data_IF_919596932273
#
_entry.id   IF_919596932273
#
_cell.length_a   1.000
_cell.length_b   1.000
_cell.length_c   1.000
_cell.angle_alpha   90.00
_cell.angle_beta   90.00
_cell.angle_gamma   90.00
#
_symmetry.space_group_name_H-M   'P 1'
#
loop_
_entity.id
_entity.type
_entity.pdbx_description
1 polymer ?
#
# COMPACT_ATOMS: atom_id res chain seq x y z
N UNK A 1 -6.34 20.90 27.38
CA UNK A 1 -5.33 20.29 26.26
C UNK A 1 -5.94 20.58 24.67
N UNK A 2 -5.00 21.44 24.23
CA UNK A 2 -5.41 22.59 22.79
C UNK A 2 -5.45 21.44 21.93
N UNK A 3 -6.37 21.30 20.83
CA UNK A 3 -6.26 20.57 19.53
C UNK A 3 -5.19 21.27 19.02
N UNK A 4 -4.23 20.73 18.56
CA UNK A 4 -3.01 21.41 17.23
C UNK A 4 -3.62 20.54 15.88
N UNK A 5 -4.54 21.56 15.27
CA UNK A 5 -4.88 21.31 13.75
C UNK A 5 -3.61 21.50 12.87
N UNK A 6 -2.76 20.80 12.62
CA UNK A 6 -2.42 20.75 11.23
C UNK A 6 -3.00 20.81 10.02
N UNK A 7 -3.71 22.17 9.21
CA UNK A 7 -3.95 22.51 8.36
C UNK A 7 -3.47 22.69 7.37
N UNK A 8 -3.36 21.77 6.22
CA UNK A 8 -2.63 21.33 5.05
C UNK A 8 -3.23 21.18 4.21
N UNK A 9 -3.35 21.82 2.52
CA UNK A 9 -4.54 21.11 1.78
C UNK A 9 -5.42 20.49 1.90
N UNK A 10 -6.43 21.19 3.00
CA UNK A 10 -7.68 20.84 2.87
C UNK A 10 -7.63 19.70 4.04
N UNK A 11 -6.72 18.89 4.51
CA UNK A 11 -7.12 18.18 5.48
C UNK A 11 -6.88 18.11 6.38
N UNK A 12 -7.37 17.52 7.44
CA UNK A 12 -7.26 17.22 8.96
C UNK A 12 -6.93 15.95 9.55
N UNK A 13 -5.71 16.16 10.45
CA UNK A 13 -5.69 14.16 10.43
C UNK A 13 -5.50 14.20 12.28
N UNK A 14 -6.09 13.33 12.77
CA UNK A 14 -6.54 13.19 13.96
C UNK A 14 -6.17 11.48 14.62
N UNK A 15 -5.32 11.23 15.44
CA UNK A 15 -4.88 10.26 16.03
C UNK A 15 -5.89 9.80 17.03
N UNK A 16 -6.69 8.69 17.14
CA UNK A 16 -7.54 8.73 17.98
C UNK A 16 -8.05 7.41 19.10
N UNK A 17 -6.57 6.78 19.01
CA UNK A 17 -5.86 5.72 19.74
C UNK A 17 -5.13 4.30 18.88
N UNK A 18 -4.65 3.55 19.78
CA UNK A 18 -4.91 2.19 19.12
C UNK A 18 -5.62 0.93 19.04
N UNK A 19 -5.49 -0.04 18.75
CA UNK A 19 -6.21 -1.52 19.12
C UNK A 19 -5.07 -2.50 19.16
N UNK A 20 -4.34 -3.06 20.30
CA UNK A 20 -3.87 -4.32 20.08
C UNK A 20 -4.76 -5.71 20.06
N UNK A 21 -4.46 -6.52 18.99
CA UNK A 21 -4.96 -7.68 18.46
C UNK A 21 -3.97 -8.95 18.59
N UNK A 22 -3.92 -9.32 17.24
CA UNK A 22 -2.90 -10.17 16.73
C UNK A 22 -1.70 -9.24 16.39
N UNK A 23 -1.91 -8.15 15.81
CA UNK A 23 -1.08 -7.02 15.29
C UNK A 23 -1.74 -5.55 16.40
N UNK A 24 -0.84 -4.65 16.13
CA UNK A 24 -1.29 -2.86 16.90
C UNK A 24 -1.61 -2.01 15.52
N UNK A 25 -2.81 -1.94 15.78
CA UNK A 25 -3.54 -0.81 14.68
C UNK A 25 -3.40 0.54 15.40
N UNK A 26 -3.24 1.50 14.90
CA UNK A 26 -3.61 3.35 14.96
C UNK A 26 -4.63 3.49 14.48
N UNK A 27 -5.60 3.71 15.13
CA UNK A 27 -7.01 4.86 14.99
C UNK A 27 -6.37 6.40 13.99
N UNK A 28 -6.84 6.36 12.91
CA UNK A 28 -6.62 7.62 12.73
C UNK A 28 -8.06 8.21 12.19
N UNK A 29 -8.48 9.50 12.26
CA UNK A 29 -9.52 10.30 11.99
C UNK A 29 -9.08 11.12 10.39
N UNK A 30 -9.42 10.97 9.39
CA UNK A 30 -9.48 12.38 8.61
C UNK A 30 -10.50 12.80 8.20
N UNK A 31 -10.40 14.06 8.09
CA UNK A 31 -11.29 15.09 7.16
C UNK A 31 -10.51 16.14 6.34
N UNK A 32 -11.45 16.18 5.20
CA UNK A 32 -11.40 16.81 3.62
C UNK A 32 -12.34 17.31 3.48
N UNK A 33 -12.87 18.50 2.94
CA UNK A 33 -13.71 18.96 1.93
C UNK A 33 -14.57 18.54 2.88
N UNK A 34 -14.98 18.83 4.25
CA UNK A 34 -16.30 18.53 4.90
C UNK A 34 -16.59 17.32 5.37
N UNK A 35 -15.90 16.26 4.40
CA UNK A 35 -16.04 14.90 4.71
C UNK A 35 -15.30 14.61 5.79
N UNK A 36 -15.94 13.17 6.46
CA UNK A 36 -14.74 12.66 7.74
C UNK A 36 -14.47 11.03 7.75
N UNK A 37 -13.81 10.70 7.68
CA UNK A 37 -14.01 9.25 8.07
C UNK A 37 -12.72 8.68 8.87
N UNK A 38 -12.70 7.40 9.30
CA UNK A 38 -11.58 6.82 10.18
C UNK A 38 -10.85 5.51 9.33
N UNK A 39 -9.79 5.32 9.89
CA UNK A 39 -8.76 4.64 9.15
C UNK A 39 -7.82 3.90 10.10
N UNK A 40 -7.45 2.74 10.16
CA UNK A 40 -6.66 1.61 10.67
C UNK A 40 -5.22 1.39 9.98
N UNK A 41 -4.54 1.39 10.37
CA UNK A 41 -3.11 1.66 10.13
C UNK A 41 -1.77 0.85 11.09
N UNK A 42 -1.42 0.24 10.81
CA UNK A 42 -0.20 -0.65 11.50
C UNK A 42 1.18 0.63 11.59
N UNK A 43 1.99 0.11 12.42
CA UNK A 43 3.37 1.02 12.72
C UNK A 43 4.11 0.62 10.83
N UNK A 44 3.80 -0.61 10.49
CA UNK A 44 4.63 -0.96 9.38
C UNK A 44 3.94 0.05 8.07
N UNK A 45 2.71 0.40 7.87
CA UNK A 45 2.42 0.96 6.97
C UNK A 45 3.22 2.53 7.13
N UNK A 46 2.78 2.93 8.35
CA UNK A 46 3.74 4.24 8.72
C UNK A 46 4.88 4.70 7.91
N UNK A 47 5.68 3.44 8.62
CA UNK A 47 7.34 3.52 7.91
C UNK A 47 7.64 3.55 6.75
N UNK A 48 6.86 2.27 5.90
CA UNK A 48 7.00 2.66 4.74
C UNK A 48 6.51 3.59 3.71
N UNK A 49 5.01 4.63 4.62
CA UNK A 49 5.02 5.48 4.15
C UNK A 49 5.95 6.23 4.19
N UNK A 50 6.65 6.33 5.43
CA UNK A 50 7.84 7.57 5.16
C UNK A 50 9.28 7.34 3.94
N UNK A 51 9.22 5.80 4.66
CA UNK A 51 10.34 5.54 3.53
C UNK A 51 10.40 5.32 2.00
N UNK A 52 9.15 6.13 1.54
CA UNK A 52 9.02 6.54 0.16
C UNK A 52 8.83 8.01 0.02
N UNK A 53 8.77 8.83 1.20
CA UNK A 53 9.03 10.29 0.74
C UNK A 53 10.19 10.48 0.58
N UNK A 54 9.55 11.91 -0.52
CA UNK A 54 11.44 12.54 -1.14
C UNK A 54 12.13 12.70 0.03
N UNK A 55 13.57 12.89 -0.49
CA UNK A 55 14.94 12.37 0.70
C UNK A 55 14.28 14.14 1.54
N UNK A 56 13.98 15.43 1.09
CA UNK A 56 13.80 16.33 1.52
C UNK A 56 12.57 16.05 3.00
N UNK A 57 11.61 15.31 2.73
CA UNK A 57 10.61 14.88 4.24
C UNK A 57 11.67 13.71 4.98
N UNK A 58 12.18 12.57 4.18
CA UNK A 58 12.86 11.70 5.12
C UNK A 58 13.83 12.29 6.09
N UNK A 59 14.27 13.78 6.57
CA UNK A 59 14.89 14.21 7.57
C UNK A 59 14.07 14.53 8.80
N UNK A 60 12.30 14.55 8.67
CA UNK A 60 11.37 14.54 9.70
C UNK A 60 12.08 13.21 10.71
N UNK A 61 12.53 13.41 11.93
CA UNK A 61 12.18 11.95 13.04
C UNK A 61 11.09 11.56 13.22
N UNK A 62 11.57 10.22 12.68
CA UNK A 62 10.27 9.57 12.39
C UNK A 62 10.71 8.31 13.67
N UNK A 63 9.69 7.84 14.67
CA UNK A 63 9.98 6.88 15.26
C UNK A 63 10.85 5.62 15.08
N UNK A 64 11.20 4.87 15.93
CA UNK A 64 11.90 3.88 15.26
C UNK A 64 11.33 2.77 15.26
N UNK A 65 11.92 1.95 14.85
CA UNK A 65 11.26 0.08 14.80
C UNK A 65 12.08 -0.76 16.24
N UNK A 66 10.82 -0.93 17.26
CA UNK A 66 11.08 -1.57 18.79
C UNK A 66 11.66 -3.53 17.39
N UNK A 67 12.32 -4.35 18.82
CA UNK A 67 12.94 -5.48 18.70
C UNK A 67 11.52 -5.96 19.81
N UNK A 68 10.49 -6.81 19.16
CA UNK A 68 9.65 -7.67 19.30
C UNK A 68 8.41 -7.18 19.87
N UNK A 69 7.65 -7.39 21.07
CA UNK A 69 5.92 -6.99 21.34
C UNK A 69 6.47 -5.81 22.26
N UNK A 70 5.64 -4.49 21.87
CA UNK A 70 5.46 -3.78 22.63
C UNK A 70 4.50 -3.46 23.83
N UNK A 71 4.51 -3.12 24.76
CA UNK A 71 4.15 -2.17 25.93
C UNK A 71 2.41 -1.68 25.41
N UNK A 72 1.51 -1.46 26.39
CA UNK A 72 0.97 -0.30 26.09
C UNK A 72 1.49 1.02 26.16
N UNK A 73 2.43 1.50 27.06
CA UNK A 73 2.94 2.44 27.63
C UNK A 73 3.71 3.31 26.08
N UNK A 74 4.54 1.64 25.77
CA UNK A 74 5.22 1.97 24.39
C UNK A 74 4.52 2.31 23.38
N UNK A 75 3.64 1.77 23.35
CA UNK A 75 2.43 1.94 22.03
C UNK A 75 1.70 3.03 22.08
N UNK A 76 1.07 4.06 23.14
CA UNK A 76 0.93 5.10 23.56
C UNK A 76 2.41 6.17 22.94
N UNK A 77 3.35 5.90 23.65
CA UNK A 77 4.73 6.69 23.49
C UNK A 77 4.77 6.81 21.81
N UNK A 78 4.93 5.65 20.95
CA UNK A 78 4.90 5.47 19.90
C UNK A 78 3.59 6.02 19.16
N UNK A 79 2.29 6.43 19.23
CA UNK A 79 1.61 6.58 19.06
C UNK A 79 2.15 8.49 18.82
N UNK A 80 1.95 9.09 20.11
CA UNK A 80 2.46 10.30 20.34
C UNK A 80 3.37 10.89 19.66
N UNK A 81 4.58 10.11 19.77
CA UNK A 81 5.92 10.31 18.19
C UNK A 81 4.97 10.12 16.56
N UNK A 82 4.27 9.36 16.62
CA UNK A 82 3.87 9.21 14.97
C UNK A 82 3.13 10.59 14.78
N UNK A 83 2.31 10.55 15.73
CA UNK A 83 1.30 12.34 15.85
C UNK A 83 2.26 13.38 15.59
N UNK A 84 3.33 13.21 16.37
CA UNK A 84 4.27 14.66 16.13
C UNK A 84 5.30 15.08 14.39
N UNK A 85 5.83 13.43 14.59
CA UNK A 85 5.93 13.18 12.78
C UNK A 85 4.66 13.53 11.77
N UNK A 86 4.19 13.72 11.96
CA UNK A 86 2.71 13.42 10.67
C UNK A 86 2.14 14.96 10.90
N UNK A 87 2.15 15.56 11.88
CA UNK A 87 1.81 16.96 11.85
C UNK A 87 2.91 18.03 11.52
N UNK A 88 4.58 17.56 12.07
CA UNK A 88 5.36 18.40 11.03
C UNK A 88 5.37 18.11 9.92
N UNK A 89 5.15 17.08 9.29
CA UNK A 89 5.07 16.60 7.76
C UNK A 89 3.77 17.21 7.22
N UNK A 90 2.53 17.51 7.27
CA UNK A 90 1.78 18.34 7.59
C UNK A 90 1.85 20.06 7.35
N UNK A 91 2.75 20.36 7.92
CA UNK A 91 2.90 21.54 8.27
C UNK A 91 3.99 21.89 6.68
N UNK A 92 4.54 20.71 6.14
CA UNK A 92 5.62 21.11 5.47
C UNK A 92 5.17 21.86 3.55
N UNK A 93 5.81 22.61 3.30
CA UNK A 93 5.01 22.63 1.81
C UNK A 93 5.70 21.24 0.81
N UNK A 94 4.37 20.55 0.36
CA UNK A 94 4.17 19.37 -0.54
C UNK A 94 4.49 19.78 -1.70
N UNK A 95 4.90 18.55 -2.61
CA UNK A 95 5.26 18.35 -3.75
C UNK A 95 3.83 17.65 -4.64
N UNK A 96 3.49 18.23 -5.97
CA UNK A 96 1.90 17.71 -5.64
C UNK A 96 2.49 15.72 -6.22
N UNK A 97 3.70 15.44 -6.11
CA UNK A 97 3.67 13.65 -5.78
C UNK A 97 3.63 13.33 -4.36
N UNK A 98 3.86 13.90 -3.66
CA UNK A 98 3.94 13.82 -2.00
C UNK A 98 2.40 14.10 -1.70
N UNK A 99 1.25 15.00 -1.79
CA UNK A 99 0.23 15.33 -2.16
C UNK A 99 -0.42 14.01 -2.48
N UNK A 100 -0.46 13.06 -3.32
CA UNK A 100 -0.79 11.85 -3.86
C UNK A 100 -0.31 11.14 -3.73
N UNK A 101 0.77 10.33 -2.35
CA UNK A 101 1.14 9.63 -1.77
C UNK A 101 0.52 9.60 -0.39
N UNK A 102 0.21 11.01 0.31
CA UNK A 102 -0.31 11.36 1.44
C UNK A 102 -1.98 10.58 1.33
N UNK A 103 -2.48 11.31 0.16
CA UNK A 103 -3.89 11.04 0.00
C UNK A 103 -4.04 9.94 -0.49
N UNK A 104 -3.68 8.69 -1.04
CA UNK A 104 -3.24 7.39 -1.47
C UNK A 104 -3.46 6.41 0.16
N UNK A 105 -2.08 7.25 0.54
CA UNK A 105 -2.23 7.13 2.48
C UNK A 105 -3.45 6.74 2.96
N UNK A 106 -3.74 7.85 3.31
CA UNK A 106 -4.84 8.49 4.09
C UNK A 106 -6.52 7.93 2.82
N UNK A 107 -6.55 7.72 2.24
CA UNK A 107 -7.59 6.67 1.49
C UNK A 107 -8.58 6.11 2.39
N UNK A 108 -9.59 6.33 2.86
CA UNK A 108 -10.64 4.87 3.87
C UNK A 108 -10.68 3.84 2.82
N UNK A 109 -9.87 2.81 2.82
CA UNK A 109 -10.56 1.35 2.27
C UNK A 109 -11.53 1.25 2.99
N UNK A 110 -12.75 1.83 2.44
CA UNK A 110 -14.20 1.38 3.28
C UNK A 110 -14.17 -0.14 3.54
N UNK A 111 -14.24 -0.25 4.64
CA UNK A 111 -14.43 -1.80 5.13
C UNK A 111 -15.87 -2.22 4.68
N UNK A 112 -15.92 -3.09 3.61
CA UNK A 112 -17.28 -3.66 3.76
C UNK A 112 -17.78 -4.80 4.97
N UNK A 113 -18.52 -4.26 5.21
CA UNK A 113 -19.19 -4.80 6.47
C UNK A 113 -19.29 -6.24 6.05
N UNK A 114 -18.94 -7.30 7.15
CA UNK A 114 -19.45 -8.51 7.73
C UNK A 114 -20.24 -9.28 6.36
N UNK A 115 -19.31 -10.04 5.21
CA UNK A 115 -19.85 -11.75 5.72
C UNK A 115 -19.09 -12.52 5.65
N UNK A 116 -18.84 -13.87 6.73
CA UNK A 116 -18.08 -14.46 7.15
C UNK A 116 -17.62 -15.43 6.24
N UNK A 117 -16.33 -15.49 6.02
CA UNK A 117 -16.04 -16.25 4.91
C UNK A 117 -15.00 -15.94 4.31
N UNK A 118 -15.36 -14.54 3.87
CA UNK A 118 -14.69 -14.28 1.95
C UNK A 118 -14.04 -12.97 2.76
N UNK A 119 -12.72 -12.48 2.40
CA UNK A 119 -11.98 -11.68 2.64
C UNK A 119 -11.76 -10.95 1.18
N UNK A 120 -12.87 -10.06 1.31
CA UNK A 120 -13.04 -8.71 -0.02
C UNK A 120 -11.72 -7.92 0.34
N UNK A 121 -11.01 -8.02 -1.20
CA UNK A 121 -9.94 -7.01 -1.08
C UNK A 121 -10.61 -6.22 -1.49
N UNK A 122 -10.54 -4.53 -0.82
CA UNK A 122 -11.57 -3.12 -1.67
C UNK A 122 -10.65 -3.02 -2.67
N UNK A 123 -11.37 -2.70 -4.35
CA UNK A 123 -11.36 -2.29 -5.17
C UNK A 123 -12.09 -3.09 -6.55
N UNK A 124 -12.06 -2.08 -7.21
CA UNK A 124 -12.75 -3.04 -8.18
C UNK A 124 -11.43 -3.59 -9.30
N UNK A 125 -11.88 -4.73 -9.47
CA UNK A 125 -10.88 -6.02 -9.94
C UNK A 125 -11.02 -5.06 -11.36
N UNK A 126 -9.62 -4.95 -11.90
CA UNK A 126 -9.13 -4.50 -13.30
C UNK A 126 -9.07 -5.64 -13.80
N UNK A 127 -8.23 -6.59 -13.48
CA UNK A 127 -7.78 -7.93 -13.98
C UNK A 127 -7.48 -8.81 -13.41
N UNK A 128 -7.72 -10.09 -13.64
CA UNK A 128 -7.11 -11.37 -12.54
C UNK A 128 -7.14 -12.47 -13.81
N UNK A 129 -6.06 -13.24 -13.41
CA UNK A 129 -5.24 -14.23 -14.77
C UNK A 129 -3.98 -14.78 -13.77
N UNK A 130 -4.00 -15.86 -14.70
CA UNK A 130 -2.32 -16.85 -14.47
C UNK A 130 -1.47 -15.99 -14.90
N UNK A 131 -0.27 -15.57 -14.29
CA UNK A 131 1.04 -15.11 -14.92
C UNK A 131 2.17 -16.69 -14.44
N UNK A 132 3.48 -16.31 -15.07
CA UNK A 132 4.28 -17.26 -14.56
C UNK A 132 5.25 -15.78 -14.04
N UNK A 133 5.08 -15.95 -12.52
CA UNK A 133 5.81 -14.89 -11.30
C UNK A 133 7.60 -15.60 -11.50
N UNK A 134 8.71 -14.51 -11.57
CA UNK A 134 10.10 -14.83 -11.00
C UNK A 134 9.68 -14.86 -10.03
N UNK A 135 9.98 -16.12 -9.40
CA UNK A 135 10.93 -16.15 -7.85
C UNK A 135 11.91 -16.65 -7.37
N UNK A 136 13.05 -15.61 -6.87
CA UNK A 136 13.96 -16.06 -6.58
C UNK A 136 14.69 -14.71 -5.45
N UNK A 137 15.78 -15.04 -4.54
CA UNK A 137 16.85 -14.18 -4.44
C UNK A 137 18.02 -14.13 -5.95
N UNK A 138 18.59 -13.01 -6.31
CA UNK A 138 19.80 -13.09 -7.24
C UNK A 138 20.67 -14.61 -7.32
N UNK A 139 20.85 -15.20 -8.23
CA UNK A 139 21.30 -16.28 -8.95
C UNK A 139 20.17 -17.72 -9.27
N UNK A 140 18.87 -17.77 -8.61
CA UNK A 140 18.60 -18.75 -9.46
C UNK A 140 16.78 -18.12 -9.76
N UNK A 141 16.66 -18.34 -11.53
CA UNK A 141 15.35 -17.71 -11.79
C UNK A 141 14.52 -19.07 -11.98
N UNK A 142 13.84 -18.85 -10.77
CA UNK A 142 12.48 -20.30 -10.48
C UNK A 142 11.00 -19.72 -10.93
N UNK A 143 10.64 -19.85 -11.89
CA UNK A 143 9.42 -19.35 -12.72
C UNK A 143 8.29 -20.10 -11.94
N UNK A 144 7.13 -19.57 -11.21
CA UNK A 144 5.96 -20.50 -10.78
C UNK A 144 4.78 -19.34 -11.03
N UNK A 145 3.86 -20.55 -11.47
CA UNK A 145 2.35 -20.03 -12.16
C UNK A 145 1.76 -19.72 -10.73
N UNK A 146 1.18 -18.36 -10.79
CA UNK A 146 0.33 -17.43 -9.64
C UNK A 146 -0.99 -16.85 -10.68
N UNK A 147 -1.74 -16.99 -9.46
CA UNK A 147 -2.71 -16.44 -9.97
C UNK A 147 -2.54 -14.99 -9.55
N UNK A 148 -3.13 -13.89 -10.49
CA UNK A 148 -2.50 -12.70 -10.04
C UNK A 148 -3.69 -11.95 -10.15
N UNK A 149 -3.99 -10.73 -9.39
CA UNK A 149 -4.82 -9.90 -9.05
C UNK A 149 -5.34 -8.60 -8.70
N UNK A 150 -5.60 -7.88 -10.25
CA UNK A 150 -5.22 -6.67 -10.24
C UNK A 150 -6.11 -5.59 -9.95
N UNK A 151 -6.26 -4.61 -8.63
CA UNK A 151 -7.28 -4.07 -8.28
C UNK A 151 -6.36 -2.30 -8.21
N UNK A 152 -6.74 -1.66 -6.81
CA UNK A 152 -5.99 -0.94 -6.19
C UNK A 152 -4.11 -1.49 -6.45
N UNK A 153 -3.89 -2.51 -5.95
CA UNK A 153 -2.89 -3.17 -5.89
C UNK A 153 -2.55 -4.30 -6.89
N UNK A 154 -1.25 -4.82 -6.93
CA UNK A 154 -1.27 -6.41 -7.54
C UNK A 154 -1.29 -7.35 -6.66
N UNK A 155 -1.90 -8.20 -6.91
CA UNK A 155 -2.09 -9.29 -5.39
C UNK A 155 -1.93 -10.60 -5.93
N UNK A 156 -0.83 -11.33 -5.79
CA UNK A 156 -0.31 -12.97 -6.02
C UNK A 156 -0.68 -13.88 -5.14
N UNK A 157 -1.52 -14.98 -5.82
CA UNK A 157 -2.02 -15.54 -4.87
C UNK A 157 -1.22 -17.23 -5.70
N UNK A 158 -1.25 -18.53 -4.96
CA UNK A 158 -0.76 -19.54 -4.92
C UNK A 158 -1.79 -20.00 -6.13
N UNK A 159 -2.98 -19.94 -6.09
CA UNK A 159 -3.75 -20.61 -7.04
C UNK A 159 -4.91 -19.88 -7.09
N UNK A 160 -5.96 -19.55 -8.69
CA UNK A 160 -7.52 -18.42 -8.23
C UNK A 160 -8.71 -19.45 -7.12
N UNK A 161 -8.39 -21.02 -6.79
CA UNK A 161 -9.30 -21.82 -5.72
C UNK A 161 -8.56 -20.69 -4.49
N UNK A 162 -7.48 -20.69 -4.60
CA UNK A 162 -6.94 -19.57 -2.97
C UNK A 162 -7.73 -18.62 -2.60
N UNK A 163 -7.91 -17.75 -3.87
CA UNK A 163 -8.53 -16.45 -3.92
C UNK A 163 -10.15 -16.42 -3.71
N UNK A 164 -10.47 -17.01 -4.56
CA UNK A 164 -12.19 -17.44 -4.84
C UNK A 164 -12.57 -17.85 -3.41
N UNK A 165 -11.96 -18.79 -2.42
CA UNK A 165 -11.86 -18.88 -0.96
C UNK A 165 -11.48 -18.16 -0.13
N UNK A 166 -10.84 -16.54 -0.70
CA UNK A 166 -10.95 -15.50 0.38
C UNK A 166 -9.48 -16.04 1.16
N UNK A 167 -8.52 -16.95 0.98
CA UNK A 167 -6.96 -16.91 1.30
C UNK A 167 -6.56 -15.83 1.12
N UNK A 168 -5.04 -15.77 1.74
CA UNK A 168 -4.38 -15.13 2.07
C UNK A 168 -3.35 -14.82 0.16
N UNK A 169 -2.85 -13.43 0.18
CA UNK A 169 -1.91 -13.49 -0.83
C UNK A 169 -0.63 -14.03 -0.31
N UNK A 170 0.24 -14.32 -1.38
CA UNK A 170 1.61 -15.14 -1.51
C UNK A 170 2.31 -13.57 -1.60
N UNK A 171 1.96 -12.58 -2.06
CA UNK A 171 2.66 -11.11 -2.01
C UNK A 171 1.59 -10.14 -2.31
N UNK A 172 1.70 -8.95 -2.32
CA UNK A 172 1.22 -7.81 -2.70
C UNK A 172 2.07 -6.86 -2.82
N UNK A 173 1.48 -5.96 -4.61
CA UNK A 173 2.52 -5.14 -4.93
C UNK A 173 2.31 -3.36 -4.92
N UNK A 174 2.84 -2.44 -4.28
CA UNK A 174 1.82 -1.17 -4.38
C UNK A 174 1.88 -1.02 -5.38
N UNK A 175 0.44 -0.11 -6.20
CA UNK A 175 0.85 0.42 -7.73
C UNK A 175 1.43 1.93 -7.72
N UNK A 176 1.53 2.70 -6.11
CA UNK A 176 1.41 3.97 -6.07
C UNK A 176 2.70 4.67 -6.96
N UNK A 177 3.97 3.70 -7.25
CA UNK A 177 4.84 4.12 -7.77
C UNK A 177 5.47 2.98 -8.82
N UNK A 178 4.48 2.78 -9.75
CA UNK A 178 5.03 1.66 -11.24
C UNK A 178 5.74 2.22 -12.05
N UNK A 179 6.57 1.67 -12.53
CA UNK A 179 6.51 1.61 -14.10
C UNK A 179 7.09 0.62 -14.98
N UNK A 180 6.08 0.54 -16.13
CA UNK A 180 6.25 -0.99 -17.06
C UNK A 180 7.05 -0.15 -18.28
N UNK A 181 8.40 -0.63 -18.27
CA UNK A 181 8.94 -0.53 -19.58
C UNK A 181 8.00 -1.54 -20.62
N UNK A 182 8.05 -0.41 -21.86
CA UNK A 182 8.02 -1.48 -23.48
C UNK A 182 8.42 -3.12 -23.17
N UNK A 183 8.40 -3.81 -22.92
CA UNK A 183 8.30 -5.48 -22.90
C UNK A 183 9.37 -5.50 -24.13
N UNK A 184 10.93 -6.07 -24.28
CA UNK A 184 11.95 -6.31 -24.60
C UNK A 184 11.69 -7.90 -25.76
N UNK A 185 10.63 -8.61 -24.95
CA UNK A 185 10.56 -10.30 -24.60
C UNK A 185 9.11 -9.81 -24.84
N UNK A 186 8.59 -11.70 -26.26
CA UNK A 186 7.33 -11.29 -26.46
C UNK A 186 5.90 -11.85 -25.42
N UNK A 187 6.37 -12.15 -24.57
CA UNK A 187 5.73 -12.83 -23.08
C UNK A 187 6.12 -11.89 -21.87
N UNK A 188 7.57 -11.67 -21.56
CA UNK A 188 7.83 -11.19 -20.57
C UNK A 188 7.40 -9.76 -20.15
N UNK A 189 7.62 -9.09 -19.12
CA UNK A 189 7.07 -7.64 -18.69
C UNK A 189 7.92 -7.67 -17.14
N UNK A 190 7.96 -6.61 -17.03
CA UNK A 190 8.94 -6.48 -15.61
C UNK A 190 7.98 -4.87 -15.16
N UNK A 191 7.39 -5.04 -13.86
CA UNK A 191 6.79 -3.81 -13.34
C UNK A 191 7.53 -3.29 -12.28
N UNK A 192 7.86 -2.75 -12.92
CA UNK A 192 9.30 -2.00 -11.70
C UNK A 192 8.26 -1.60 -10.04
N UNK A 193 8.20 -1.75 -9.19
CA UNK A 193 7.43 -0.92 -8.16
C UNK A 193 8.19 -1.21 -6.82
N UNK A 194 7.60 -0.37 -6.02
CA UNK A 194 8.00 -0.72 -4.24
C UNK A 194 7.14 -1.61 -3.41
N UNK A 195 8.18 -2.49 -2.66
CA UNK A 195 9.68 -2.00 -2.68
C UNK A 195 10.32 -3.06 -3.71
N UNK A 196 9.82 -4.09 -4.09
CA UNK A 196 10.32 -5.03 -5.33
C UNK A 196 9.54 -5.05 -6.11
N UNK A 197 10.41 -4.69 -7.89
CA UNK A 197 10.04 -5.36 -9.11
C UNK A 197 9.34 -6.80 -8.74
N UNK A 198 8.09 -6.58 -9.81
CA UNK A 198 7.57 -7.79 -10.31
C UNK A 198 7.61 -7.81 -11.81
N UNK A 199 8.86 -9.09 -12.18
CA UNK A 199 8.82 -9.43 -13.41
C UNK A 199 7.49 -10.71 -13.48
N UNK A 200 7.06 -10.43 -14.63
CA UNK A 200 5.86 -11.50 -15.13
C UNK A 200 6.46 -12.23 -16.49
N UNK A 201 5.72 -13.01 -17.12
CA UNK A 201 5.37 -13.95 -18.98
C UNK A 201 3.82 -14.14 -18.53
N UNK A 202 3.43 -14.07 -19.23
CA UNK A 202 2.06 -14.13 -19.97
C UNK A 202 1.91 -15.46 -20.67
N UNK A 203 0.66 -16.03 -20.62
CA UNK A 203 0.68 -16.95 -21.83
C UNK A 203 0.57 -16.78 -22.86
N UNK A 204 0.48 -15.35 -23.39
CA UNK A 204 0.38 -14.72 -24.75
C UNK A 204 0.40 -13.55 -24.86
N UNK A 205 1.16 -13.14 -26.41
CA UNK A 205 1.58 -11.49 -26.50
C UNK A 205 0.09 -10.75 -26.21
N UNK A 206 -1.06 -11.09 -26.47
CA UNK A 206 -2.32 -10.37 -26.53
C UNK A 206 -2.34 -10.22 -24.91
N UNK A 207 -2.57 -11.49 -23.75
CA UNK A 207 -2.95 -11.02 -22.74
C UNK A 207 -1.52 -10.12 -22.00
N UNK A 208 -0.38 -10.65 -22.46
CA UNK A 208 0.93 -9.19 -22.38
C UNK A 208 0.85 -8.46 -22.58
N UNK A 209 -0.10 -8.03 -23.17
CA UNK A 209 -0.24 -6.70 -24.04
C UNK A 209 -1.08 -5.66 -23.03
N UNK A 210 -2.42 -6.93 -23.16
CA UNK A 210 -3.54 -6.30 -22.20
C UNK A 210 -2.92 -6.15 -20.60
N UNK A 211 -2.44 -6.77 -20.15
CA UNK A 211 -1.69 -6.36 -18.77
C UNK A 211 -1.00 -5.49 -18.91
N UNK A 212 -0.03 -4.83 -19.84
CA UNK A 212 0.99 -3.81 -19.69
C UNK A 212 0.02 -2.88 -20.00
N UNK A 213 -0.85 -2.44 -20.92
CA UNK A 213 -1.71 -1.80 -21.33
C UNK A 213 -2.55 -1.30 -19.95
N UNK A 214 -3.46 -2.22 -19.21
CA UNK A 214 -3.91 -1.28 -17.72
C UNK A 214 -2.66 -0.53 -16.89
N UNK A 215 -1.65 -1.69 -16.80
CA UNK A 215 0.01 -0.89 -15.76
C UNK A 215 -0.40 0.81 -16.38
N UNK A 216 0.00 1.01 -17.46
CA UNK A 216 0.57 2.27 -18.67
C UNK A 216 -0.76 3.35 -18.13
N UNK A 217 -2.25 2.77 -18.19
CA UNK A 217 -3.27 3.30 -18.09
C UNK A 217 -3.76 4.16 -16.56
N UNK A 218 -3.10 2.59 -15.25
CA UNK A 218 -3.15 3.45 -13.99
C UNK A 218 -2.22 4.68 -14.04
N UNK A 219 -0.81 4.89 -14.55
CA UNK A 219 0.13 5.90 -14.37
C UNK A 219 -0.69 7.27 -14.56
N UNK A 220 -2.22 7.58 -15.82
CA UNK A 220 -2.26 8.68 -16.50
C UNK A 220 -3.20 9.42 -15.60
N UNK A 221 -3.86 8.76 -14.10
CA UNK A 221 -4.67 8.98 -13.22
C UNK A 221 -4.49 9.63 -12.42
#
# INVERSE_FOLDING_TARGET
MALQKAKSHGLTVKFLGFETKEKTFYKVQVSHEGETWELSKRYSDFYFFHANLDKKYAKLAFPPKSLGSLTAEQQDERQQKLKEWFTEFLAMPMTPQAIAQLQSFLRATKHVKQQRGVRNYPGTILKAGYLQKLAGTKGSSNWKKRYVVLTDSLLVYETEDVYENGGAPKGAVSLNCIYCPTPEDDLEFTLHALPVDFVARAESKDDRDEWVSLFQHLRSC
#
